data_IF_456189630217
#
_entry.id   IF_456189630217
#
_cell.length_a   1.000
_cell.length_b   1.000
_cell.length_c   1.000
_cell.angle_alpha   90.00
_cell.angle_beta   90.00
_cell.angle_gamma   90.00
#
_symmetry.space_group_name_H-M   'P 1'
#
loop_
_entity.id
_entity.type
_entity.pdbx_description
1 polymer ?
#
# COMPACT_ATOMS: atom_id res chain seq x y z
N UNK A 1 1.21 -16.88 -2.14
CA UNK A 1 1.67 -15.53 -1.97
C UNK A 1 1.15 -14.70 -2.90
N UNK A 2 0.58 -13.29 -3.12
CA UNK A 2 -0.04 -12.49 -3.81
C UNK A 2 1.03 -11.86 -4.41
N UNK A 3 1.09 -12.10 -5.56
CA UNK A 3 2.10 -10.86 -6.20
C UNK A 3 1.54 -9.43 -6.43
N UNK A 4 2.46 -8.56 -6.14
CA UNK A 4 2.20 -7.42 -6.21
C UNK A 4 2.52 -6.00 -6.99
N UNK A 5 3.54 -6.57 -7.48
CA UNK A 5 4.60 -6.16 -9.01
C UNK A 5 3.77 -5.71 -10.13
N UNK A 6 2.24 -6.09 -10.14
CA UNK A 6 1.29 -5.63 -11.38
C UNK A 6 0.40 -5.01 -10.48
N UNK A 7 -0.01 -4.71 -9.48
CA UNK A 7 -0.90 -3.90 -9.18
C UNK A 7 -0.95 -2.75 -9.22
N UNK A 8 -2.14 -2.01 -10.03
CA UNK A 8 -2.77 -0.54 -10.06
C UNK A 8 -2.58 0.42 -8.99
N UNK A 9 -1.71 1.60 -9.16
CA UNK A 9 -1.54 2.23 -7.91
C UNK A 9 -3.05 2.42 -7.01
N UNK A 10 -4.07 2.88 -7.83
CA UNK A 10 -5.68 2.76 -7.24
C UNK A 10 -5.63 1.53 -6.16
N UNK A 11 -5.62 0.26 -7.08
CA UNK A 11 -5.49 -0.95 -5.84
C UNK A 11 -4.85 -1.04 -4.99
N UNK A 12 -3.38 -0.93 -4.94
CA UNK A 12 -2.56 -0.46 -4.03
C UNK A 12 -3.05 0.21 -2.67
N UNK A 13 -3.76 1.18 -3.13
CA UNK A 13 -4.26 2.21 -2.38
C UNK A 13 -5.28 1.47 -1.28
N UNK A 14 -6.45 1.18 -1.98
CA UNK A 14 -8.14 0.33 -1.66
C UNK A 14 -7.00 -0.55 -0.56
N UNK A 15 -6.29 -1.44 -1.22
CA UNK A 15 -5.37 -2.37 -0.20
C UNK A 15 -4.79 -1.97 0.91
N UNK A 16 -4.27 -0.95 1.16
CA UNK A 16 -3.68 -0.64 2.27
C UNK A 16 -4.50 0.13 3.05
N UNK A 17 -5.61 0.60 2.54
CA UNK A 17 -6.88 1.18 3.40
C UNK A 17 -8.16 -0.49 4.32
N UNK A 18 -7.91 -1.08 2.85
CA UNK A 18 -8.62 -2.19 3.33
C UNK A 18 -8.07 -3.15 5.01
N UNK A 19 -6.75 -3.66 4.83
CA UNK A 19 -5.36 -3.42 6.16
C UNK A 19 -5.61 -2.91 7.13
N UNK A 20 -5.76 -1.45 7.11
CA UNK A 20 -6.45 -0.63 8.01
C UNK A 20 -7.93 -1.00 8.54
N UNK A 21 -8.33 -1.23 7.89
CA UNK A 21 -10.08 -1.45 8.75
C UNK A 21 -10.20 -2.75 9.23
N UNK A 22 -9.51 -3.77 8.41
CA UNK A 22 -9.30 -5.04 9.37
C UNK A 22 -8.65 -5.21 10.43
N UNK A 23 -7.86 -4.35 10.83
CA UNK A 23 -6.18 -4.56 11.62
C UNK A 23 -5.46 -5.56 11.44
N UNK A 24 -4.99 -5.60 9.92
CA UNK A 24 -4.18 -6.57 9.40
C UNK A 24 -2.61 -5.77 9.36
N UNK A 25 -1.99 -6.43 9.95
CA UNK A 25 -0.36 -6.09 10.01
C UNK A 25 0.32 -6.79 8.46
N UNK A 26 0.75 -6.31 7.51
CA UNK A 26 0.90 -6.45 6.56
C UNK A 26 2.18 -5.85 5.75
N UNK A 27 3.37 -5.72 7.13
CA UNK A 27 4.47 -4.74 6.69
C UNK A 27 5.42 -5.45 5.23
N UNK A 28 5.08 -6.91 4.84
CA UNK A 28 6.04 -7.35 3.81
C UNK A 28 5.21 -6.76 2.52
N UNK A 29 3.99 -7.01 2.56
CA UNK A 29 3.20 -6.34 1.39
C UNK A 29 3.23 -5.23 0.98
N UNK A 30 3.07 -4.43 2.39
CA UNK A 30 2.96 -3.28 2.02
C UNK A 30 4.33 -2.08 1.71
N UNK A 31 5.79 -3.12 1.62
CA UNK A 31 6.63 -2.26 1.48
C UNK A 31 6.99 -2.82 -0.22
N UNK A 32 6.29 -4.05 -0.22
CA UNK A 32 6.28 -4.45 -1.81
C UNK A 32 5.50 -4.03 -2.37
N UNK A 33 4.49 -3.16 -2.16
CA UNK A 33 3.81 -2.33 -3.15
C UNK A 33 4.34 -1.15 -3.10
N UNK A 34 4.92 -0.53 -1.90
CA UNK A 34 5.59 0.58 -1.81
C UNK A 34 6.66 0.73 -2.80
N UNK A 35 7.85 -0.18 -2.79
CA UNK A 35 8.71 -0.31 -3.74
C UNK A 35 7.96 -0.34 -5.19
N UNK A 36 7.17 -1.47 -5.57
CA UNK A 36 6.74 -1.05 -6.75
C UNK A 36 6.14 -0.91 -7.73
N UNK A 37 4.53 0.00 -6.76
CA UNK A 37 3.85 0.81 -7.24
C UNK A 37 3.77 2.41 -6.58
N UNK A 38 3.84 2.17 -5.27
CA UNK A 38 3.36 3.66 -4.54
C UNK A 38 4.53 4.43 -4.20
N UNK A 39 5.47 4.10 -4.43
CA UNK A 39 6.70 5.17 -4.27
C UNK A 39 7.34 5.91 -5.73
N UNK A 40 6.44 5.28 -6.90
CA UNK A 40 6.16 6.42 -8.22
C UNK A 40 5.61 7.89 -8.16
N UNK A 41 5.01 7.85 -7.35
CA UNK A 41 4.22 8.92 -7.05
C UNK A 41 3.24 9.33 -5.47
N UNK A 42 4.25 9.51 -4.62
CA UNK A 42 4.26 9.27 -3.09
C UNK A 42 3.19 10.81 -3.01
N UNK A 43 3.43 12.02 -4.22
CA UNK A 43 2.45 13.15 -3.44
C UNK A 43 0.94 12.66 -3.93
N UNK A 44 0.91 11.80 -5.00
CA UNK A 44 -0.55 11.58 -5.49
C UNK A 44 -1.76 10.65 -3.49
N UNK A 45 -0.54 10.20 -3.17
CA UNK A 45 -1.38 9.28 -1.88
C UNK A 45 -2.00 10.39 -0.81
N UNK A 46 -0.90 11.93 -0.28
CA UNK A 46 -1.94 12.21 0.03
C UNK A 46 -1.63 12.32 1.50
N UNK A 47 -2.81 11.81 2.49
CA UNK A 47 -2.92 11.82 3.96
C UNK A 47 -3.07 9.68 3.68
N UNK A 48 -3.22 9.72 2.65
CA UNK A 48 -2.90 7.37 2.39
C UNK A 48 -1.46 7.31 2.71
N UNK A 49 -0.62 8.30 2.87
CA UNK A 49 0.45 7.85 3.27
C UNK A 49 1.03 7.85 4.07
N UNK A 50 0.37 8.14 5.26
CA UNK A 50 0.20 7.08 6.78
C UNK A 50 -0.38 6.03 6.81
N UNK A 51 -0.78 5.07 5.54
CA UNK A 51 -1.33 3.86 5.44
C UNK A 51 0.04 3.02 5.71
N UNK A 52 0.75 3.63 4.79
CA UNK A 52 2.12 3.10 4.50
C UNK A 52 2.87 3.36 5.99
N UNK A 53 2.87 4.06 6.61
CA UNK A 53 3.76 4.31 7.60
C UNK A 53 3.46 3.68 8.85
N UNK A 54 1.99 3.51 9.42
CA UNK A 54 1.48 2.94 10.27
C UNK A 54 1.60 1.03 10.36
N UNK A 55 2.24 0.68 8.94
CA UNK A 55 2.37 -0.60 8.90
C UNK A 55 3.23 -1.22 9.74
#
# INVERSE_FOLDING_TARGET
>A
MTDWTCASFDEAKNVLRKWREEHARRSVETVELWEHVLSRHPRSLGDELWLVYEQ
#
